data_IF_044606131417
#
_entry.id   IF_044606131417
#
_cell.length_a   1.000
_cell.length_b   1.000
_cell.length_c   1.000
_cell.angle_alpha   90.00
_cell.angle_beta   90.00
_cell.angle_gamma   90.00
#
_symmetry.space_group_name_H-M   'P 1'
#
loop_
_entity.id
_entity.type
_entity.pdbx_description
1 polymer ?
#
# COMPACT_ATOMS: atom_id res chain seq x y z
N UNK A 1 16.39 -3.41 -38.88
CA UNK A 1 14.95 -4.28 -38.87
C UNK A 1 14.54 -4.24 -37.09
N UNK A 2 13.65 -3.87 -36.62
CA UNK A 2 13.58 -3.38 -35.01
C UNK A 2 12.68 -4.77 -35.11
N UNK A 3 13.26 -5.72 -34.40
CA UNK A 3 12.14 -6.70 -33.69
C UNK A 3 11.27 -6.01 -32.88
N UNK A 4 10.46 -5.70 -33.32
CA UNK A 4 8.73 -5.01 -32.23
C UNK A 4 8.58 -6.50 -31.42
N UNK A 5 9.01 -6.73 -30.60
CA UNK A 5 9.11 -8.19 -29.57
C UNK A 5 8.09 -7.74 -29.39
N UNK A 6 6.69 -8.62 -29.23
CA UNK A 6 5.54 -8.24 -28.57
C UNK A 6 5.11 -9.17 -27.22
N UNK A 7 5.89 -8.29 -25.87
CA UNK A 7 5.64 -8.38 -25.10
C UNK A 7 4.60 -9.09 -23.82
N UNK A 8 4.64 -10.35 -23.68
CA UNK A 8 3.23 -11.45 -23.30
C UNK A 8 3.23 -11.62 -21.88
N UNK A 9 4.49 -11.29 -21.44
CA UNK A 9 4.56 -11.09 -20.45
C UNK A 9 5.69 -10.62 -19.30
N UNK A 10 5.14 -9.89 -18.21
CA UNK A 10 6.14 -8.51 -17.45
C UNK A 10 5.95 -8.78 -15.96
N UNK A 11 7.10 -9.00 -15.19
CA UNK A 11 6.92 -8.89 -13.75
C UNK A 11 6.87 -7.86 -12.66
N UNK A 12 6.07 -7.12 -12.25
CA UNK A 12 5.93 -6.12 -11.83
C UNK A 12 5.96 -6.19 -9.83
N UNK A 13 6.68 -5.00 -9.69
CA UNK A 13 6.89 -5.13 -8.21
C UNK A 13 5.40 -3.71 -7.79
N UNK A 14 4.57 -4.51 -7.18
CA UNK A 14 3.21 -3.47 -6.69
C UNK A 14 3.55 -3.06 -5.60
N UNK A 15 3.35 -1.93 -4.65
CA UNK A 15 3.29 -1.57 -3.17
C UNK A 15 2.05 -0.37 -2.91
N UNK A 16 1.44 -0.58 -2.11
CA UNK A 16 0.28 0.20 -1.36
C UNK A 16 1.36 1.37 -0.87
N UNK A 17 0.74 2.40 -0.71
CA UNK A 17 0.99 3.59 0.30
C UNK A 17 1.03 2.85 1.41
N UNK A 18 1.91 3.89 2.45
CA UNK A 18 2.15 3.44 4.16
C UNK A 18 0.89 4.77 4.74
N UNK A 19 0.14 4.31 5.15
CA UNK A 19 -0.26 5.53 6.66
C UNK A 19 0.87 6.29 6.98
N UNK A 20 0.31 7.34 7.01
CA UNK A 20 1.11 8.59 7.89
C UNK A 20 0.78 8.32 9.52
N UNK A 21 1.94 8.65 10.24
CA UNK A 21 1.59 8.75 11.68
C UNK A 21 0.97 9.77 12.13
N UNK A 22 0.42 9.39 13.38
CA UNK A 22 -0.49 10.41 14.41
C UNK A 22 0.81 11.22 14.65
N UNK A 23 0.34 12.46 15.04
CA UNK A 23 1.06 13.18 15.81
C UNK A 23 0.96 13.04 17.36
N UNK A 24 2.08 13.75 18.41
CA UNK A 24 1.84 13.74 19.26
C UNK A 24 2.83 14.68 20.38
N UNK A 25 1.97 16.14 19.39
CA UNK A 25 2.46 17.27 19.91
C UNK A 25 1.32 18.23 21.29
N UNK A 26 1.46 18.55 21.75
CA UNK A 26 1.28 19.70 23.03
C UNK A 26 0.81 20.72 22.72
N UNK A 27 -0.57 21.37 22.89
CA UNK A 27 -0.70 23.14 22.79
C UNK A 27 0.18 23.83 23.49
N UNK A 28 0.96 25.04 23.02
CA UNK A 28 1.80 25.65 23.72
C UNK A 28 1.42 27.14 23.27
N UNK A 29 0.94 28.20 24.08
CA UNK A 29 0.59 29.36 23.51
C UNK A 29 0.65 30.13 25.29
N UNK A 30 1.07 31.49 24.19
CA UNK A 30 1.85 32.38 25.46
C UNK A 30 1.38 32.77 26.70
N UNK A 31 0.31 32.24 27.08
CA UNK A 31 -0.83 32.24 28.26
C UNK A 31 -0.92 30.62 28.93
N UNK A 32 -0.75 29.94 28.27
CA UNK A 32 -0.84 28.23 28.00
C UNK A 32 0.83 27.64 28.40
N UNK A 33 1.26 27.35 29.04
CA UNK A 33 2.57 27.08 29.21
C UNK A 33 2.48 25.25 29.13
N UNK A 34 1.01 24.65 29.86
CA UNK A 34 0.55 23.30 29.82
C UNK A 34 -0.25 23.03 29.05
N UNK A 35 -0.56 23.43 27.92
CA UNK A 35 -1.69 22.97 27.17
C UNK A 35 -2.57 21.57 27.23
N UNK A 36 -2.67 20.98 27.12
CA UNK A 36 -3.24 19.55 26.53
C UNK A 36 -2.76 18.84 25.15
N UNK A 37 -3.37 17.70 24.55
CA UNK A 37 -2.67 17.15 23.69
C UNK A 37 -3.56 17.90 22.73
N UNK A 38 -2.75 18.11 21.63
CA UNK A 38 -3.05 18.56 20.22
C UNK A 38 -2.99 17.71 19.13
N UNK A 39 -2.19 17.01 18.90
CA UNK A 39 -2.05 16.02 18.02
C UNK A 39 -2.78 15.87 17.21
N UNK A 40 -2.75 15.89 15.73
CA UNK A 40 -4.19 15.24 14.48
C UNK A 40 -3.40 13.99 14.40
N UNK A 41 -4.36 13.38 13.56
CA UNK A 41 -4.06 12.14 12.93
C UNK A 41 -3.54 12.22 11.74
N UNK A 42 -2.37 11.08 11.42
CA UNK A 42 -1.60 10.36 10.04
C UNK A 42 -3.25 10.54 9.41
N UNK A 43 -2.71 10.19 7.86
CA UNK A 43 -3.96 9.97 6.83
C UNK A 43 -3.64 8.50 6.47
N UNK A 44 -4.43 8.15 5.55
CA UNK A 44 -4.49 6.70 4.87
C UNK A 44 -3.71 7.01 3.56
N UNK A 45 -2.53 5.60 3.76
CA UNK A 45 -1.70 5.52 1.96
C UNK A 45 -2.61 5.24 0.92
N UNK A 46 -2.12 5.36 -0.35
CA UNK A 46 -3.31 5.21 -1.18
C UNK A 46 -3.36 3.99 -1.35
N UNK A 47 -3.99 3.68 -2.27
CA UNK A 47 -4.57 2.04 -2.69
C UNK A 47 -3.81 1.65 -4.02
N UNK A 48 -4.34 0.65 -4.35
CA UNK A 48 -3.44 0.03 -5.81
C UNK A 48 -4.98 -0.50 -6.32
N UNK A 49 -5.34 0.30 -8.00
CA UNK A 49 -5.65 -0.90 -8.43
C UNK A 49 -5.04 -1.05 -10.13
N UNK A 50 -5.98 -2.04 -10.28
CA UNK A 50 -6.06 -2.42 -11.92
C UNK A 50 -7.13 -2.06 -12.96
N UNK A 51 -6.95 -1.63 -13.71
CA UNK A 51 -8.12 -1.66 -14.83
C UNK A 51 -7.75 -1.44 -16.11
N UNK A 52 -8.29 -2.56 -16.94
CA UNK A 52 -8.37 -2.26 -18.59
C UNK A 52 -8.91 -1.27 -19.22
N UNK A 53 -8.04 -1.05 -19.84
CA UNK A 53 -8.19 0.06 -20.76
C UNK A 53 -8.02 -0.41 -22.24
N UNK A 54 -9.44 -0.31 -23.28
CA UNK A 54 -9.71 -0.77 -24.52
C UNK A 54 -8.29 -0.10 -25.30
N UNK A 55 -7.89 1.09 -25.23
CA UNK A 55 -6.88 1.43 -25.93
C UNK A 55 -5.27 0.99 -25.96
N UNK A 56 -5.42 0.20 -24.58
CA UNK A 56 -3.82 -0.10 -24.99
C UNK A 56 -3.68 -1.61 -25.12
N UNK A 57 -2.85 -1.66 -26.46
CA UNK A 57 -2.72 -3.27 -26.91
C UNK A 57 -1.53 -4.49 -26.56
N UNK A 58 -0.62 -3.19 -25.47
CA UNK A 58 0.90 -3.88 -25.34
C UNK A 58 0.99 -3.04 -24.20
N UNK A 59 1.87 -4.49 -23.33
CA UNK A 59 2.54 -4.29 -22.20
C UNK A 59 3.99 -3.62 -21.56
N UNK A 60 4.10 -3.01 -22.89
CA UNK A 60 6.40 -2.44 -23.07
C UNK A 60 6.18 -1.23 -22.50
N UNK A 61 4.98 -0.63 -21.78
CA UNK A 61 4.82 0.17 -20.94
C UNK A 61 5.62 0.01 -19.35
N UNK A 62 5.46 -1.35 -19.36
CA UNK A 62 6.07 -1.84 -17.96
C UNK A 62 7.24 -2.19 -18.08
N UNK A 63 7.81 -2.21 -19.36
CA UNK A 63 9.02 -3.26 -19.44
C UNK A 63 10.51 -1.92 -18.77
N UNK A 64 9.96 -0.65 -19.00
CA UNK A 64 11.14 0.16 -18.06
C UNK A 64 10.36 0.45 -16.67
N UNK A 65 9.15 0.52 -16.38
CA UNK A 65 8.68 0.37 -15.18
C UNK A 65 8.00 -0.74 -14.15
N UNK A 66 9.37 -1.50 -13.62
CA UNK A 66 8.87 -2.63 -12.89
C UNK A 66 8.22 -2.54 -11.53
N UNK A 67 8.60 -1.09 -11.21
CA UNK A 67 8.27 -0.78 -9.68
C UNK A 67 7.03 0.15 -9.64
N UNK A 68 6.19 -0.01 -8.75
CA UNK A 68 4.73 0.56 -9.05
C UNK A 68 4.54 1.16 -8.06
N UNK A 69 4.74 1.75 -7.09
CA UNK A 69 4.47 2.51 -5.72
C UNK A 69 3.04 3.47 -5.52
N UNK A 70 2.20 3.57 -4.58
CA UNK A 70 1.04 4.29 -4.27
C UNK A 70 1.93 5.25 -3.61
N UNK A 71 1.02 6.55 -3.12
CA UNK A 71 1.97 7.47 -2.06
C UNK A 71 1.25 7.40 -1.01
N UNK A 72 1.94 7.62 -0.09
CA UNK A 72 2.03 7.64 1.49
C UNK A 72 1.22 8.72 2.02
N UNK A 73 0.76 8.03 3.18
CA UNK A 73 -0.25 9.19 3.66
C UNK A 73 0.76 10.27 4.82
N UNK A 74 0.43 11.59 4.55
CA UNK A 74 0.74 12.23 5.61
C UNK A 74 0.41 11.84 6.72
N UNK A 75 1.78 12.24 7.81
CA UNK A 75 1.68 12.67 9.32
C UNK A 75 1.29 13.52 9.59
N UNK A 76 -0.06 13.61 10.94
CA UNK A 76 -0.89 14.40 11.71
C UNK A 76 0.07 15.22 11.70
N UNK A 77 -0.28 16.37 12.21
CA UNK A 77 0.71 17.77 12.85
C UNK A 77 -0.24 18.13 14.37
N UNK A 78 0.62 19.49 14.76
CA UNK A 78 -0.10 20.01 15.96
C UNK A 78 -1.35 20.65 15.88
N UNK A 79 -2.45 21.47 16.85
CA UNK A 79 -3.16 21.78 16.39
C UNK A 79 -4.40 21.49 15.89
N UNK A 80 -4.62 19.52 16.13
CA UNK A 80 -5.69 19.02 15.36
C UNK A 80 -5.30 18.66 14.30
N UNK A 81 -4.46 18.99 13.24
CA UNK A 81 -4.38 18.85 11.61
C UNK A 81 -4.15 17.53 11.41
N UNK A 82 -4.70 17.05 10.81
CA UNK A 82 -4.96 15.78 10.04
C UNK A 82 -3.99 15.86 8.64
N UNK A 83 -3.36 14.59 8.15
CA UNK A 83 -2.29 14.53 7.65
C UNK A 83 -2.99 14.47 6.33
N UNK A 84 -2.59 14.97 4.94
CA UNK A 84 -3.57 14.41 4.10
C UNK A 84 -3.57 12.72 2.71
N UNK A 85 -4.20 12.49 2.42
CA UNK A 85 -4.33 11.14 2.17
C UNK A 85 -3.53 10.94 0.84
N UNK A 86 -2.58 10.12 1.05
CA UNK A 86 -1.77 9.17 0.08
C UNK A 86 -3.06 9.43 -1.42
N UNK A 87 -2.31 9.33 -2.38
CA UNK A 87 -3.22 9.24 -3.85
C UNK A 87 -3.12 8.35 -4.07
N UNK A 88 -4.42 7.14 -4.70
CA UNK A 88 -4.52 5.94 -5.43
C UNK A 88 -3.67 5.96 -6.79
N UNK A 89 -3.69 5.00 -6.53
CA UNK A 89 -2.39 4.25 -7.95
C UNK A 89 -3.16 3.81 -9.15
N UNK A 90 -3.61 4.02 -10.34
CA UNK A 90 -3.99 2.93 -11.19
C UNK A 90 -3.41 2.88 -12.41
N UNK A 91 -3.33 0.88 -12.21
CA UNK A 91 -2.30 0.68 -13.53
C UNK A 91 -3.34 0.01 -14.52
N UNK A 92 -3.01 1.09 -15.88
CA UNK A 92 -4.05 0.35 -16.71
C UNK A 92 -3.22 0.02 -17.52
N UNK A 93 -3.99 -1.51 -17.62
CA UNK A 93 -3.68 -3.17 -18.81
C UNK A 93 -4.54 -3.30 -19.86
N UNK A 94 -4.21 -4.00 -20.44
CA UNK A 94 -4.88 -4.36 -21.68
C UNK A 94 -5.83 -5.49 -21.71
N UNK A 95 -6.87 -5.50 -22.42
CA UNK A 95 -7.90 -6.60 -22.22
C UNK A 95 -7.25 -7.95 -22.40
N UNK A 96 -7.82 -8.88 -21.88
CA UNK A 96 -7.04 -10.54 -21.70
C UNK A 96 -5.67 -10.44 -20.90
N UNK A 97 -5.93 -9.33 -20.05
CA UNK A 97 -4.34 -9.77 -19.05
C UNK A 97 -4.13 -10.40 -18.23
N UNK A 98 -3.97 -11.53 -18.20
CA UNK A 98 -4.33 -12.53 -16.88
C UNK A 98 -2.96 -11.90 -15.87
N UNK A 99 -3.40 -11.96 -14.60
CA UNK A 99 -2.60 -11.33 -13.43
C UNK A 99 -2.55 -12.06 -12.42
N UNK A 100 -1.04 -12.90 -11.98
CA UNK A 100 -1.12 -13.96 -11.29
C UNK A 100 -0.52 -12.67 -9.94
N UNK A 101 -0.97 -12.81 -8.56
CA UNK A 101 -0.38 -12.01 -7.71
C UNK A 101 0.39 -13.31 -6.71
N UNK A 102 1.27 -12.85 -6.20
CA UNK A 102 2.59 -13.45 -5.69
C UNK A 102 2.76 -11.72 -4.39
N UNK A 103 2.19 -12.72 -3.09
CA UNK A 103 2.59 -12.09 -1.92
C UNK A 103 3.86 -11.80 -1.87
N UNK A 104 5.03 -10.96 -1.93
CA UNK A 104 6.69 -11.09 -1.25
C UNK A 104 6.26 -10.90 0.14
N UNK A 105 6.46 -12.07 1.04
CA UNK A 105 6.69 -12.48 2.54
C UNK A 105 8.14 -11.23 2.30
N UNK A 106 7.95 -9.98 3.04
CA UNK A 106 9.21 -9.50 3.30
C UNK A 106 9.71 -9.99 4.72
N UNK A 107 11.05 -10.39 3.90
CA UNK A 107 12.03 -10.91 4.62
C UNK A 107 12.25 -10.45 5.72
N UNK A 108 11.56 -10.15 6.95
CA UNK A 108 12.01 -9.69 8.00
C UNK A 108 13.41 -9.88 8.31
N UNK A 109 14.61 -8.85 7.91
CA UNK A 109 15.71 -8.39 8.74
C UNK A 109 15.85 -9.03 10.12
N UNK A 110 15.89 -10.15 10.93
CA UNK A 110 16.26 -10.09 11.78
C UNK A 110 17.91 -9.44 12.00
N UNK A 111 17.33 -7.99 12.57
CA UNK A 111 18.80 -7.17 12.90
C UNK A 111 18.70 -5.64 13.87
N UNK A 112 17.45 -6.11 14.67
CA UNK A 112 18.02 -5.29 15.82
C UNK A 112 17.51 -6.00 16.94
N UNK A 113 18.02 -6.65 18.22
CA UNK A 113 17.48 -7.21 18.91
C UNK A 113 16.62 -6.37 20.41
N UNK A 114 15.46 -5.75 19.84
CA UNK A 114 14.78 -5.65 20.49
C UNK A 114 13.37 -5.99 20.33
N UNK A 115 13.18 -7.45 20.42
CA UNK A 115 12.12 -7.80 19.94
C UNK A 115 11.26 -8.30 21.49
N UNK A 116 9.95 -7.03 21.27
CA UNK A 116 8.79 -7.15 22.92
C UNK A 116 8.05 -8.49 22.27
N UNK A 117 8.34 -9.74 22.62
CA UNK A 117 7.74 -11.13 22.66
C UNK A 117 6.20 -10.80 23.05
N UNK A 118 5.21 -10.20 21.82
CA UNK A 118 3.70 -10.62 21.87
C UNK A 118 3.46 -11.49 21.48
N UNK A 119 2.78 -12.94 22.02
CA UNK A 119 2.52 -14.18 21.88
C UNK A 119 1.47 -14.06 20.43
N UNK A 120 2.17 -14.34 19.66
CA UNK A 120 1.68 -14.75 18.56
C UNK A 120 0.88 -15.72 18.93
N UNK A 121 -0.42 -16.50 18.48
CA UNK A 121 -0.88 -17.65 18.45
C UNK A 121 -0.23 -18.58 17.44
N UNK A 122 0.40 -19.46 17.73
CA UNK A 122 1.57 -20.17 17.68
C UNK A 122 0.63 -21.44 16.12
N UNK A 123 1.39 -21.54 15.04
CA UNK A 123 0.46 -22.08 13.77
C UNK A 123 0.40 -23.40 13.96
N UNK A 124 0.82 -24.42 14.73
CA UNK A 124 0.31 -25.46 15.13
C UNK A 124 -1.46 -25.89 15.50
N UNK A 125 -1.98 -25.06 15.49
CA UNK A 125 -3.11 -25.17 16.04
C UNK A 125 -4.68 -25.16 14.97
N UNK A 126 -4.14 -24.92 13.81
CA UNK A 126 -4.49 -24.47 12.24
C UNK A 126 -3.71 -25.79 11.60
N UNK A 127 -4.63 -27.24 11.60
CA UNK A 127 -4.05 -28.11 10.59
C UNK A 127 -4.45 -27.74 8.95
N UNK A 128 -3.67 -26.77 8.70
CA UNK A 128 -4.07 -26.76 7.03
C UNK A 128 -2.74 -25.90 6.44
N UNK A 129 -2.15 -27.14 5.60
CA UNK A 129 -1.24 -26.92 4.57
C UNK A 129 -1.58 -25.48 4.07
N UNK A 130 -0.27 -24.77 4.28
CA UNK A 130 0.07 -23.12 3.26
C UNK A 130 -0.12 -23.32 1.93
N UNK A 131 -1.13 -23.89 1.38
CA UNK A 131 -1.36 -23.39 0.20
C UNK A 131 -1.41 -21.81 -0.27
N UNK A 132 0.08 -21.37 -0.63
CA UNK A 132 -0.01 -20.50 -1.50
C UNK A 132 -0.92 -19.86 -2.31
N UNK A 133 -2.04 -19.42 -2.00
CA UNK A 133 -3.10 -18.86 -2.80
C UNK A 133 -2.47 -17.88 -3.76
N UNK A 134 -1.78 -18.37 -5.03
CA UNK A 134 -2.07 -17.65 -6.05
C UNK A 134 -3.11 -17.03 -6.33
N UNK A 135 -3.61 -16.40 -6.00
CA UNK A 135 -5.22 -15.18 -6.73
C UNK A 135 -4.23 -14.60 -7.99
N UNK A 136 -5.67 -15.59 -9.00
CA UNK A 136 -5.54 -15.48 -10.57
C UNK A 136 -6.51 -14.83 -10.42
N UNK A 137 -6.27 -13.62 -11.46
CA UNK A 137 -7.51 -12.16 -11.94
C UNK A 137 -7.41 -12.18 -13.27
N UNK A 138 -8.36 -12.44 -13.86
CA UNK A 138 -8.77 -12.48 -15.43
C UNK A 138 -9.33 -11.24 -15.83
N UNK A 139 -8.44 -9.93 -16.65
CA UNK A 139 -9.47 -9.12 -17.48
C UNK A 139 -9.98 -9.56 -18.07
N UNK A 140 -11.35 -10.00 -18.74
CA UNK A 140 -11.80 -10.31 -19.77
C UNK A 140 -12.69 -8.91 -20.05
N UNK A 141 -13.67 -7.88 -19.10
CA UNK A 141 -14.22 -6.90 -19.52
C UNK A 141 -13.48 -5.25 -20.01
N UNK A 142 -13.94 -4.62 -21.04
CA UNK A 142 -13.75 -3.11 -20.78
C UNK A 142 -14.09 -2.65 -19.23
N UNK A 143 -12.89 -1.78 -18.96
CA UNK A 143 -13.13 -0.96 -18.02
C UNK A 143 -13.12 -1.64 -16.47
N UNK A 144 -12.79 -2.75 -16.58
CA UNK A 144 -12.78 -4.11 -15.30
C UNK A 144 -11.63 -3.08 -14.08
N UNK A 145 -12.44 -2.45 -12.96
CA UNK A 145 -10.99 -2.12 -12.12
C UNK A 145 -11.28 -2.83 -11.02
N UNK A 146 -10.10 -3.57 -10.41
CA UNK A 146 -9.87 -4.20 -9.62
C UNK A 146 -8.80 -3.70 -8.43
N UNK A 147 -8.85 -3.90 -6.95
CA UNK A 147 -8.00 -3.44 -6.27
C UNK A 147 -6.87 -4.28 -5.82
N UNK A 148 -5.99 -4.07 -6.09
CA UNK A 148 -4.51 -5.10 -6.17
C UNK A 148 -3.84 -5.33 -4.46
N UNK A 149 -4.09 -3.93 -4.15
CA UNK A 149 -3.26 -3.50 -2.74
C UNK A 149 -3.88 -2.64 -2.05
N UNK A 150 -4.12 -2.47 -0.93
CA UNK A 150 -5.02 -2.09 0.09
C UNK A 150 -3.87 -1.09 0.51
N UNK A 151 -3.96 0.46 1.01
CA UNK A 151 -2.94 1.53 1.47
C UNK A 151 -3.28 1.11 2.97
N UNK A 152 -1.72 1.74 3.42
CA UNK A 152 -2.30 1.41 5.43
C UNK A 152 -3.10 2.84 5.94
N UNK A 153 -3.51 2.17 7.15
CA UNK A 153 -4.14 2.99 7.85
C UNK A 153 -3.37 4.11 8.92
N UNK A 154 -3.71 5.66 8.44
CA UNK A 154 -3.43 6.37 9.27
C UNK A 154 -3.06 6.20 10.94
N UNK A 155 -2.11 6.10 11.68
CA UNK A 155 -1.80 6.73 13.32
C UNK A 155 -2.67 7.40 13.54
N UNK A 156 -3.39 6.98 15.26
CA UNK A 156 -3.93 7.88 15.75
C UNK A 156 -3.31 8.76 16.47
N UNK A 157 -3.60 10.36 16.36
CA UNK A 157 -3.04 11.57 16.92
C UNK A 157 -3.25 11.39 18.33
N UNK A 158 -2.23 11.90 19.31
CA UNK A 158 -2.45 12.27 20.92
C UNK A 158 -3.61 12.64 21.68
N UNK A 159 -4.81 13.31 20.69
CA UNK A 159 -5.46 14.10 20.58
C UNK A 159 -6.65 12.78 21.32
N UNK A 160 -6.68 12.19 20.98
CA UNK A 160 -7.61 10.76 21.36
C UNK A 160 -7.23 10.00 22.55
N UNK A 161 -5.97 10.54 23.18
CA UNK A 161 -6.08 9.66 24.84
C UNK A 161 -5.85 11.01 25.75
#
# INVERSE_FOLDING_TARGET
MVKLGMIDFVKLSIKSGKGGNGSASFRRERFIPMGGPDGGDGSKGGDVYMETDPNMNTLDIFNHNQKLWAENGQSGRGKKMFGLKGKDLVIKVPLGTVIKLKKLEDKIKEDSGLVAKWPTPTASQLGGQATEEKKVIDFEKAGMKVLIARGGRGGRGNVHF
#
